data_IF_810981566306
#
_entry.id   IF_810981566306
#
_cell.length_a   1.000
_cell.length_b   1.000
_cell.length_c   1.000
_cell.angle_alpha   90.00
_cell.angle_beta   90.00
_cell.angle_gamma   90.00
#
_symmetry.space_group_name_H-M   'P 1'
#
loop_
_entity.id
_entity.type
_entity.pdbx_description
1 polymer ?
#
# COMPACT_ATOMS: atom_id res chain seq x y z
N UNK A 1 -33.84 21.20 7.09
CA UNK A 1 -32.56 21.71 6.88
C UNK A 1 -31.62 20.82 6.80
N UNK A 2 -30.64 20.22 5.83
CA UNK A 2 -29.62 19.52 6.04
C UNK A 2 -28.46 20.16 6.71
N UNK A 3 -28.08 19.34 8.05
CA UNK A 3 -26.95 19.46 8.95
C UNK A 3 -25.69 19.85 7.97
N UNK A 4 -25.14 21.51 7.86
CA UNK A 4 -24.00 21.84 7.29
C UNK A 4 -22.76 20.81 7.31
N UNK A 5 -22.29 20.26 8.56
CA UNK A 5 -21.86 18.59 8.43
C UNK A 5 -21.91 17.20 7.54
N UNK A 6 -23.18 17.37 6.69
CA UNK A 6 -22.83 16.43 6.06
C UNK A 6 -23.30 17.03 4.45
N UNK A 7 -23.23 18.34 4.23
CA UNK A 7 -22.76 19.14 2.95
C UNK A 7 -21.43 19.02 3.05
N UNK A 8 -20.57 19.43 3.95
CA UNK A 8 -18.96 19.65 3.97
C UNK A 8 -18.07 18.40 3.66
N UNK A 9 -18.94 16.99 4.48
CA UNK A 9 -18.52 15.72 4.01
C UNK A 9 -19.10 15.31 2.86
N UNK A 10 -19.88 15.53 2.17
CA UNK A 10 -20.04 15.12 0.70
C UNK A 10 -19.06 16.34 -0.36
N UNK A 11 -18.96 17.34 -0.09
CA UNK A 11 -18.33 18.22 -1.15
C UNK A 11 -16.72 17.67 -0.76
N UNK A 12 -16.07 17.41 0.47
CA UNK A 12 -14.95 16.51 0.66
C UNK A 12 -14.47 15.19 -0.41
N UNK A 13 -15.72 14.34 -0.16
CA UNK A 13 -15.82 13.44 -1.21
C UNK A 13 -15.83 13.54 -2.47
N UNK A 14 -16.59 14.67 -2.96
CA UNK A 14 -16.12 14.80 -4.49
C UNK A 14 -15.17 14.82 -5.02
N UNK A 15 -14.57 15.39 -4.27
CA UNK A 15 -12.95 16.22 -4.46
C UNK A 15 -12.31 15.23 -4.30
N UNK A 16 -11.73 14.52 -3.14
CA UNK A 16 -11.11 13.46 -2.55
C UNK A 16 -11.16 12.34 -3.82
N UNK A 17 -12.23 11.76 -4.35
CA UNK A 17 -12.22 10.65 -4.94
C UNK A 17 -11.42 10.39 -6.41
N UNK A 18 -11.31 12.23 -7.26
CA UNK A 18 -10.57 12.02 -8.49
C UNK A 18 -9.08 12.11 -8.09
N UNK A 19 -8.69 12.39 -7.11
CA UNK A 19 -7.17 12.44 -6.89
C UNK A 19 -7.38 10.93 -6.32
N UNK A 20 -8.03 10.02 -5.76
CA UNK A 20 -7.80 8.51 -5.21
C UNK A 20 -7.85 7.91 -6.08
N UNK A 21 -8.50 8.07 -7.71
CA UNK A 21 -8.50 7.42 -9.25
C UNK A 21 -7.45 7.76 -9.52
N UNK A 22 -6.55 9.37 -9.51
CA UNK A 22 -5.23 9.49 -10.21
C UNK A 22 -4.41 8.15 -10.05
N UNK A 23 -4.13 8.43 -8.08
CA UNK A 23 -2.96 7.77 -7.58
C UNK A 23 -3.19 5.87 -7.76
N UNK A 24 -4.19 5.88 -7.94
CA UNK A 24 -4.72 4.44 -7.46
C UNK A 24 -3.74 3.93 -9.14
N UNK A 25 -4.60 4.35 -10.51
CA UNK A 25 -4.03 4.53 -11.78
C UNK A 25 -2.39 4.55 -11.85
N UNK A 26 -1.73 5.31 -11.36
CA UNK A 26 -0.44 5.62 -11.45
C UNK A 26 0.37 4.61 -10.48
N UNK A 27 -0.44 4.06 -9.56
CA UNK A 27 0.54 2.62 -8.70
C UNK A 27 0.01 1.90 -9.41
N UNK A 28 -0.57 1.23 -10.46
CA UNK A 28 -0.81 0.36 -11.21
C UNK A 28 -0.07 0.54 -12.22
N UNK A 29 0.52 1.64 -12.88
CA UNK A 29 1.29 2.24 -14.10
C UNK A 29 2.71 1.04 -13.75
N UNK A 30 2.83 1.63 -12.62
CA UNK A 30 4.32 0.88 -11.67
C UNK A 30 4.79 -0.69 -12.32
N UNK A 31 3.52 -1.69 -11.61
CA UNK A 31 4.40 -2.75 -11.67
C UNK A 31 3.80 -3.22 -13.41
N UNK A 32 3.00 -2.95 -14.06
CA UNK A 32 2.84 -3.18 -15.64
C UNK A 32 3.77 -2.51 -16.53
N UNK A 33 4.66 -1.52 -16.08
CA UNK A 33 5.95 -1.42 -16.79
C UNK A 33 6.53 -2.20 -16.47
N UNK A 34 6.91 -2.56 -14.90
CA UNK A 34 7.81 -3.16 -14.53
C UNK A 34 7.60 -4.87 -14.96
N UNK A 35 6.44 -5.33 -15.28
CA UNK A 35 6.03 -6.89 -15.78
C UNK A 35 6.86 -6.75 -17.27
N UNK A 36 5.98 -5.32 -18.12
CA UNK A 36 6.06 -5.64 -19.47
C UNK A 36 7.84 -5.63 -19.32
N UNK A 37 8.40 -4.71 -19.34
CA UNK A 37 10.10 -4.88 -19.21
C UNK A 37 10.96 -6.25 -19.32
N UNK A 38 10.52 -6.39 -17.89
CA UNK A 38 10.75 -7.47 -17.54
C UNK A 38 10.28 -8.59 -18.56
N UNK A 39 9.23 -8.74 -18.59
CA UNK A 39 9.07 -10.31 -19.52
C UNK A 39 10.08 -9.59 -21.11
N UNK A 40 9.59 -8.32 -21.94
CA UNK A 40 10.33 -8.07 -22.92
C UNK A 40 11.98 -8.18 -23.24
N UNK A 41 12.45 -7.77 -21.98
CA UNK A 41 13.98 -7.70 -21.84
C UNK A 41 14.58 -8.83 -21.18
N UNK A 42 14.00 -10.02 -20.76
CA UNK A 42 14.38 -10.79 -20.15
C UNK A 42 15.70 -11.29 -20.32
N UNK A 43 16.85 -11.60 -21.08
CA UNK A 43 17.85 -11.99 -21.59
C UNK A 43 18.62 -10.70 -22.23
N UNK A 44 17.89 -9.81 -21.72
CA UNK A 44 19.18 -8.35 -22.34
C UNK A 44 19.61 -7.80 -21.37
N UNK A 45 20.40 -8.50 -20.33
CA UNK A 45 21.26 -8.01 -19.11
C UNK A 45 22.27 -8.78 -19.37
N UNK A 46 23.96 -9.00 -19.46
CA UNK A 46 24.75 -9.69 -19.57
C UNK A 46 25.51 -9.94 -18.33
N UNK A 47 25.42 -8.37 -17.51
CA UNK A 47 26.14 -8.23 -16.26
C UNK A 47 25.63 -9.04 -15.06
N UNK A 48 23.98 -8.97 -15.21
CA UNK A 48 23.27 -9.86 -14.26
C UNK A 48 21.80 -10.45 -14.77
N UNK A 49 21.64 -11.38 -15.28
CA UNK A 49 20.21 -12.02 -15.66
C UNK A 49 19.37 -12.35 -14.54
N UNK A 50 19.33 -11.68 -13.47
CA UNK A 50 18.61 -12.17 -12.23
C UNK A 50 17.69 -10.70 -12.40
N UNK A 51 18.22 -9.65 -12.97
CA UNK A 51 17.30 -8.10 -12.56
C UNK A 51 16.68 -8.40 -13.36
N UNK A 52 16.03 -8.84 -15.12
CA UNK A 52 14.74 -8.99 -15.39
C UNK A 52 13.79 -9.75 -14.94
N UNK A 53 13.91 -10.68 -14.13
CA UNK A 53 13.39 -11.98 -13.54
C UNK A 53 12.63 -11.55 -12.21
N UNK A 54 14.05 -10.75 -11.35
CA UNK A 54 13.17 -9.74 -10.45
C UNK A 54 11.98 -9.08 -10.67
N UNK A 55 12.43 -8.27 -11.47
CA UNK A 55 11.20 -7.25 -11.81
C UNK A 55 9.99 -7.66 -12.25
N UNK A 56 10.29 -8.83 -12.89
CA UNK A 56 8.45 -10.05 -13.13
C UNK A 56 7.94 -10.26 -11.34
N UNK A 57 9.00 -10.63 -10.87
CA UNK A 57 8.73 -11.54 -9.43
C UNK A 57 7.75 -10.13 -8.76
N UNK A 58 8.46 -9.00 -8.27
CA UNK A 58 8.09 -8.05 -7.88
C UNK A 58 7.11 -7.43 -8.36
N UNK A 59 6.73 -6.81 -9.79
CA UNK A 59 5.61 -7.14 -10.02
C UNK A 59 4.22 -7.33 -9.74
N UNK A 60 4.67 -8.75 -10.07
CA UNK A 60 3.59 -10.16 -9.64
C UNK A 60 2.85 -10.18 -8.53
N UNK A 61 4.04 -9.36 -7.42
CA UNK A 61 3.95 -9.62 -5.64
C UNK A 61 2.95 -8.14 -5.91
N UNK A 62 3.23 -7.19 -6.28
CA UNK A 62 2.51 -5.68 -6.25
C UNK A 62 0.92 -5.71 -7.16
N UNK A 63 1.08 -6.94 -7.83
CA UNK A 63 -0.87 -6.76 -8.55
C UNK A 63 -1.25 -7.29 -7.65
N UNK A 64 -0.98 -9.01 -7.25
CA UNK A 64 -1.61 -10.05 -5.39
C UNK A 64 -1.68 -8.75 -4.59
N UNK A 65 -1.22 -8.31 -4.03
CA UNK A 65 -1.09 -7.03 -3.07
C UNK A 65 -2.15 -6.48 -3.21
N UNK A 66 -2.07 -5.32 -4.50
CA UNK A 66 -3.49 -4.92 -4.74
C UNK A 66 -4.81 -5.54 -4.95
N UNK A 67 -4.67 -6.35 -5.27
CA UNK A 67 -6.05 -7.39 -5.52
C UNK A 67 -6.47 -7.79 -4.12
N UNK A 68 -5.75 -8.38 -3.24
CA UNK A 68 -6.18 -8.45 -1.55
C UNK A 68 -6.69 -7.16 -1.04
N UNK A 69 -5.52 -5.85 -1.19
CA UNK A 69 -6.52 -4.70 -1.08
C UNK A 69 -7.91 -4.59 -1.42
N UNK A 70 -8.09 -4.53 -2.91
CA UNK A 70 -9.02 -4.48 -3.52
C UNK A 70 -10.09 -5.86 -2.68
N UNK A 71 -9.97 -6.67 -2.32
CA UNK A 71 -10.97 -7.51 -2.19
C UNK A 71 -11.50 -6.94 -0.97
N UNK A 72 -10.73 -7.24 0.23
CA UNK A 72 -10.84 -6.49 1.77
C UNK A 72 -12.00 -5.18 1.54
N UNK A 73 -11.47 -4.30 0.10
CA UNK A 73 -12.17 -2.53 0.36
C UNK A 73 -13.59 -3.17 0.22
N UNK A 74 -13.83 -3.80 -0.89
CA UNK A 74 -15.14 -4.58 -1.14
C UNK A 74 -15.83 -4.94 0.03
N UNK A 75 -15.44 -6.13 0.64
CA UNK A 75 -15.75 -6.73 1.61
C UNK A 75 -16.29 -6.11 2.66
N UNK A 76 -15.10 -4.36 3.38
CA UNK A 76 -15.58 -4.15 3.93
C UNK A 76 -16.96 -2.58 3.66
N UNK A 77 -16.61 -2.44 2.36
CA UNK A 77 -18.16 -1.54 1.78
C UNK A 77 -19.02 -2.16 2.23
N UNK A 78 -19.31 -3.62 1.64
CA UNK A 78 -20.71 -4.49 1.48
C UNK A 78 -21.30 -4.48 2.80
N UNK A 79 -20.33 -5.22 3.81
CA UNK A 79 -20.80 -4.85 5.33
C UNK A 79 -21.23 -3.41 6.25
N UNK A 80 -20.31 -2.45 5.35
CA UNK A 80 -21.23 -1.43 5.77
C UNK A 80 -22.54 -0.54 5.23
N UNK A 81 -23.00 -1.35 3.86
CA UNK A 81 -23.92 -0.92 3.33
C UNK A 81 -24.92 -1.88 3.31
N UNK A 82 -24.96 -3.26 4.20
CA UNK A 82 -25.76 -4.37 4.56
C UNK A 82 -26.03 -4.03 6.32
N UNK A 83 -24.95 -3.48 6.75
CA UNK A 83 -25.30 -3.55 8.28
C UNK A 83 -24.75 -2.17 8.47
N UNK A 84 -25.66 -1.01 8.67
CA UNK A 84 -25.42 0.46 8.79
C UNK A 84 -25.08 0.48 9.98
N UNK A 85 -24.13 1.45 10.54
CA UNK A 85 -23.72 1.47 11.62
C UNK A 85 -24.74 2.58 12.91
N UNK A 86 -24.93 2.37 13.61
CA UNK A 86 -25.52 2.66 14.97
C UNK A 86 -25.38 4.29 15.28
N UNK A 87 -26.73 5.07 15.53
CA UNK A 87 -26.96 6.30 16.23
C UNK A 87 -26.04 6.40 17.48
N UNK A 88 -25.38 7.08 17.90
CA UNK A 88 -25.11 6.93 19.56
C UNK A 88 -26.01 7.79 19.92
N UNK A 89 -26.73 7.40 21.42
CA UNK A 89 -27.53 7.91 21.83
C UNK A 89 -26.45 8.63 23.48
N UNK A 90 -26.62 9.58 23.59
CA UNK A 90 -25.73 10.20 24.80
C UNK A 90 -26.17 9.62 26.01
N UNK A 91 -27.01 9.39 26.12
CA UNK A 91 -27.77 8.57 27.48
C UNK A 91 -27.84 7.18 27.51
N UNK A 92 -27.60 6.23 26.40
CA UNK A 92 -28.16 4.62 25.73
C UNK A 92 -27.17 4.28 25.82
N UNK A 93 -27.37 2.75 25.88
CA UNK A 93 -26.18 1.69 26.18
C UNK A 93 -25.44 1.78 24.99
N UNK A 94 -24.47 1.72 25.51
CA UNK A 94 -23.21 1.46 23.80
C UNK A 94 -22.75 -0.30 23.62
N UNK A 95 -23.98 -1.39 24.20
CA UNK A 95 -23.89 -2.48 23.75
C UNK A 95 -24.08 -2.46 22.04
N UNK A 96 -24.64 -1.77 21.40
CA UNK A 96 -25.13 -1.79 20.44
C UNK A 96 -24.30 -1.67 18.91
N UNK A 97 -23.48 -0.34 19.57
CA UNK A 97 -21.99 -0.05 18.74
C UNK A 97 -21.03 -1.28 19.07
N UNK A 98 -20.94 -1.53 20.12
CA UNK A 98 -19.64 -2.81 20.80
C UNK A 98 -19.95 -4.07 19.60
N UNK A 99 -21.12 -4.13 20.11
CA UNK A 99 -22.03 -5.18 18.85
C UNK A 99 -21.66 -5.55 17.53
N UNK A 100 -22.01 -4.22 16.97
CA UNK A 100 -21.74 -3.63 15.63
C UNK A 100 -20.17 -4.02 15.15
N UNK A 101 -19.44 -3.56 16.16
CA UNK A 101 -17.69 -3.08 15.92
C UNK A 101 -17.04 -4.40 15.90
N UNK A 102 -17.84 -5.42 16.69
CA UNK A 102 -17.30 -6.91 16.82
C UNK A 102 -17.89 -7.17 15.69
N UNK A 103 -18.75 -7.42 15.38
CA UNK A 103 -19.27 -7.94 13.87
C UNK A 103 -18.70 -7.60 13.09
N UNK A 104 -18.24 -5.97 12.44
CA UNK A 104 -17.09 -5.98 11.38
C UNK A 104 -16.00 -6.50 11.67
N UNK A 105 -15.30 -6.55 12.86
CA UNK A 105 -14.11 -7.19 12.97
C UNK A 105 -13.97 -8.86 12.62
N UNK A 106 -15.25 -9.53 13.27
CA UNK A 106 -15.51 -10.60 12.37
C UNK A 106 -15.77 -10.93 10.80
N UNK A 107 -15.98 -9.54 10.57
CA UNK A 107 -16.77 -9.88 8.70
C UNK A 107 -14.85 -9.83 7.72
N UNK A 108 -14.16 -9.11 8.96
CA UNK A 108 -12.47 -8.62 8.58
C UNK A 108 -12.13 -9.71 7.92
N UNK A 109 -11.91 -10.37 7.11
CA UNK A 109 -11.22 -11.75 6.96
C UNK A 109 -10.03 -11.58 7.15
N UNK A 110 -9.63 -12.44 8.70
CA UNK A 110 -8.50 -12.94 9.27
C UNK A 110 -7.11 -13.38 8.19
N UNK A 111 -7.54 -14.44 7.26
CA UNK A 111 -6.93 -15.16 6.42
C UNK A 111 -6.24 -13.97 5.24
N UNK A 112 -6.88 -13.21 4.70
CA UNK A 112 -6.65 -11.90 3.44
C UNK A 112 -5.62 -10.96 4.36
N UNK A 113 -6.05 -10.57 5.58
CA UNK A 113 -5.13 -9.95 6.33
C UNK A 113 -3.85 -9.78 6.60
N UNK A 114 -3.56 -11.86 7.19
CA UNK A 114 -2.18 -12.62 7.33
C UNK A 114 -1.29 -12.83 6.00
N UNK A 115 -2.23 -13.53 4.92
CA UNK A 115 -1.87 -13.17 3.73
C UNK A 115 -1.23 -11.78 3.22
N UNK A 116 -1.91 -10.65 3.42
CA UNK A 116 -1.41 -9.47 3.04
C UNK A 116 -0.09 -9.02 3.75
N UNK A 117 -0.10 -9.35 4.63
CA UNK A 117 1.00 -9.32 5.79
C UNK A 117 2.14 -10.27 5.23
N UNK A 118 2.30 -11.53 5.18
CA UNK A 118 3.27 -12.38 4.19
C UNK A 118 3.91 -11.60 3.14
N UNK A 119 2.96 -11.19 2.10
CA UNK A 119 3.08 -10.81 0.76
C UNK A 119 4.01 -9.32 0.94
N UNK A 120 3.84 -8.46 1.83
CA UNK A 120 4.41 -7.56 2.48
C UNK A 120 5.79 -7.60 2.62
N UNK A 121 6.00 -8.59 3.48
CA UNK A 121 6.98 -9.14 4.00
C UNK A 121 8.05 -9.55 3.04
N UNK A 122 7.54 -10.56 1.92
CA UNK A 122 8.16 -11.22 0.75
C UNK A 122 8.71 -9.82 -0.45
N UNK A 123 7.79 -8.68 -0.22
CA UNK A 123 8.10 -7.47 -1.08
C UNK A 123 9.36 -6.93 -0.57
N UNK A 124 9.45 -6.60 0.73
CA UNK A 124 10.14 -6.13 1.29
C UNK A 124 11.72 -7.01 1.42
N UNK A 125 11.73 -8.17 1.22
CA UNK A 125 12.82 -9.21 0.91
C UNK A 125 13.00 -9.38 -0.56
N UNK A 126 12.20 -9.41 -1.41
CA UNK A 126 12.26 -9.01 -2.86
C UNK A 126 13.34 -7.49 -3.17
N UNK A 127 12.85 -6.31 -2.75
CA UNK A 127 13.12 -4.83 -2.63
C UNK A 127 14.78 -5.05 -2.45
N UNK A 128 15.28 -5.40 -1.06
CA UNK A 128 16.58 -5.52 -0.61
C UNK A 128 17.65 -6.03 -1.71
N UNK A 129 16.79 -7.00 -1.74
CA UNK A 129 17.82 -7.97 -3.06
C UNK A 129 17.97 -7.32 -4.72
N UNK A 130 16.61 -6.35 -4.60
CA UNK A 130 16.77 -5.41 -5.96
C UNK A 130 17.70 -4.11 -5.47
N UNK A 131 17.47 -3.89 -4.74
CA UNK A 131 19.16 -2.61 -4.28
C UNK A 131 20.15 -3.25 -4.51
N UNK A 132 20.45 -4.63 -3.77
CA UNK A 132 21.70 -5.61 -3.89
C UNK A 132 21.96 -5.54 -5.54
N UNK A 133 21.25 -6.29 -6.36
CA UNK A 133 21.67 -6.44 -7.86
C UNK A 133 21.75 -5.12 -8.53
N UNK A 134 20.95 -4.21 -8.50
CA UNK A 134 21.38 -3.03 -9.61
C UNK A 134 22.14 -1.81 -8.59
N UNK A 135 22.71 -2.23 -7.55
CA UNK A 135 23.70 -0.93 -7.34
C UNK A 135 24.72 -1.66 -7.24
N UNK A 136 25.16 -3.04 -7.14
CA UNK A 136 26.08 -3.76 -7.44
C UNK A 136 26.52 -3.83 -8.88
N UNK A 137 26.08 -3.67 -9.83
CA UNK A 137 26.32 -3.69 -11.34
C UNK A 137 26.07 -2.49 -11.57
N UNK A 138 26.13 -0.82 -11.03
CA UNK A 138 26.24 0.18 -11.70
C UNK A 138 27.16 0.37 -12.51
N UNK A 139 28.09 0.32 -12.54
CA UNK A 139 29.84 0.46 -12.56
C UNK A 139 30.14 -0.76 -13.93
N UNK A 140 29.26 -1.46 -14.21
CA UNK A 140 28.93 -2.07 -15.76
C UNK A 140 27.97 -2.20 -15.79
N UNK A 141 26.96 -1.32 -15.95
CA UNK A 141 25.55 -1.25 -16.55
C UNK A 141 25.48 -0.97 -17.80
N UNK A 142 26.36 -0.06 -18.26
CA UNK A 142 26.59 -0.10 -19.56
C UNK A 142 26.55 -2.01 -20.46
N UNK A 143 26.59 -3.08 -19.44
CA UNK A 143 26.32 -4.13 -20.39
C UNK A 143 25.01 -4.51 -20.09
N UNK A 144 23.62 -4.55 -20.14
CA UNK A 144 22.45 -4.38 -19.61
C UNK A 144 21.70 -3.40 -20.50
N UNK A 145 20.53 -3.77 -21.29
CA UNK A 145 19.84 -2.79 -22.05
C UNK A 145 19.80 -1.58 -21.38
N UNK A 146 19.59 -0.43 -21.35
CA UNK A 146 19.48 0.80 -20.34
C UNK A 146 18.14 1.10 -20.19
N UNK A 147 17.17 0.69 -20.79
CA UNK A 147 15.87 0.52 -20.37
C UNK A 147 15.67 -0.33 -18.54
N UNK A 148 16.14 -1.73 -19.35
CA UNK A 148 16.08 -2.52 -17.79
C UNK A 148 16.55 -2.04 -16.85
N UNK A 149 17.96 -1.64 -17.16
CA UNK A 149 19.05 -1.03 -15.90
C UNK A 149 18.33 0.15 -15.12
N UNK A 150 17.77 1.25 -15.89
CA UNK A 150 17.22 2.64 -15.62
C UNK A 150 15.76 2.44 -14.73
N UNK A 151 14.79 1.93 -15.07
CA UNK A 151 13.78 1.63 -14.84
C UNK A 151 13.85 0.74 -13.36
N UNK A 152 14.70 -0.22 -13.47
CA UNK A 152 15.14 -0.86 -12.12
C UNK A 152 15.67 -0.13 -11.32
N UNK A 153 16.77 0.93 -11.36
CA UNK A 153 17.30 1.93 -10.78
C UNK A 153 16.39 2.62 -10.17
N UNK A 154 15.27 3.83 -10.58
CA UNK A 154 14.83 4.26 -10.71
C UNK A 154 13.85 3.93 -9.96
N UNK A 155 13.42 2.89 -9.97
CA UNK A 155 12.27 1.82 -8.95
C UNK A 155 13.03 2.05 -7.58
N UNK A 156 14.22 1.46 -7.61
CA UNK A 156 14.83 1.05 -6.22
C UNK A 156 15.16 2.43 -5.27
N UNK A 157 15.43 3.67 -6.15
CA UNK A 157 15.63 4.97 -5.95
C UNK A 157 14.45 5.53 -5.01
N UNK A 158 13.30 5.52 -5.95
CA UNK A 158 11.97 6.00 -5.25
C UNK A 158 11.39 5.30 -4.44
N UNK A 159 11.60 3.78 -4.41
CA UNK A 159 11.18 3.43 -3.23
C UNK A 159 12.09 3.33 -2.01
N UNK A 160 13.09 3.57 -1.86
CA UNK A 160 14.29 3.83 -0.94
C UNK A 160 13.43 4.91 -0.16
N UNK A 161 13.28 6.25 -1.25
CA UNK A 161 12.79 7.38 -0.89
C UNK A 161 11.46 7.34 -0.19
N UNK A 162 10.32 6.15 -0.69
CA UNK A 162 9.14 6.29 0.28
C UNK A 162 9.14 5.62 1.19
N UNK A 163 10.30 4.97 2.00
CA UNK A 163 10.18 3.85 2.91
C UNK A 163 11.17 4.42 3.88
N UNK A 164 12.28 5.72 3.26
CA UNK A 164 12.59 6.62 4.57
C UNK A 164 11.38 7.77 4.80
N UNK A 165 10.54 8.01 4.17
CA UNK A 165 9.48 8.97 4.07
C UNK A 165 8.65 8.74 5.62
N UNK A 166 7.81 7.32 4.65
CA UNK A 166 7.18 6.68 6.13
C UNK A 166 7.95 5.84 7.19
N UNK A 167 8.93 5.53 7.41
CA UNK A 167 9.54 5.16 8.85
C UNK A 167 9.94 7.12 9.59
N UNK A 168 9.85 7.88 8.79
CA UNK A 168 9.80 9.08 9.11
C UNK A 168 8.77 9.53 9.77
N UNK A 169 7.86 9.30 9.00
CA UNK A 169 6.31 9.91 9.46
C UNK A 169 5.64 8.80 10.18
N UNK A 170 5.83 7.76 10.84
CA UNK A 170 5.51 7.01 11.57
C UNK A 170 6.42 7.01 12.33
N UNK A 171 7.86 7.39 13.15
CA UNK A 171 8.38 7.53 14.19
C UNK A 171 8.01 8.47 14.71
N UNK A 172 7.87 9.56 13.82
CA UNK A 172 7.35 11.26 14.17
C UNK A 172 5.46 11.11 15.01
N UNK A 173 4.96 9.52 14.45
CA UNK A 173 3.73 9.61 14.91
C UNK A 173 3.76 9.14 16.16
N UNK A 174 4.68 7.91 16.56
CA UNK A 174 4.81 7.38 17.58
C UNK A 174 5.30 8.64 19.11
N UNK A 175 5.87 8.92 18.60
CA UNK A 175 6.41 10.06 19.41
C UNK A 175 5.32 11.26 19.98
N UNK A 176 5.21 11.59 19.17
CA UNK A 176 3.67 12.41 19.63
C UNK A 176 2.71 11.58 20.44
N UNK A 177 2.44 10.64 19.96
CA UNK A 177 1.35 9.52 20.75
C UNK A 177 2.17 9.30 22.53
N UNK A 178 3.36 8.80 22.64
CA UNK A 178 4.22 8.83 23.70
C UNK A 178 3.93 10.03 24.50
N UNK A 179 4.24 10.89 23.92
CA UNK A 179 4.37 12.39 24.73
C UNK A 179 3.19 12.43 25.32
N UNK A 180 1.78 12.44 24.21
CA UNK A 180 0.75 12.96 24.91
C UNK A 180 -0.22 12.06 25.79
N UNK A 181 0.69 10.58 25.89
CA UNK A 181 0.18 9.34 26.49
C UNK A 181 1.20 10.16 27.92
N UNK A 182 1.95 10.04 28.05
CA UNK A 182 2.88 10.90 29.73
C UNK A 182 2.50 11.82 29.95
N UNK A 183 1.74 13.03 28.94
CA UNK A 183 0.91 14.39 29.49
C UNK A 183 -0.61 14.04 29.85
N UNK A 184 -1.16 12.82 29.72
CA UNK A 184 -2.16 12.17 30.22
C UNK A 184 -2.09 11.69 31.70
N UNK A 185 -1.33 11.06 31.96
CA UNK A 185 -0.72 10.43 33.39
C UNK A 185 -0.12 11.59 34.64
N UNK A 186 -0.06 12.85 34.31
CA UNK A 186 -0.03 13.72 35.31
C UNK A 186 -1.02 14.49 35.96
#
# INVERSE_FOLDING_TARGET
MPSKAAVTSRLSFFNLLPCVIVITLFCLAIPLILLTIGITKRDDCQADPRIPKWMIVVAVLMLIERFIGSVNTIKDRRFIRENPKPVFEEDGDNHALIDWTQRRKHNKSSVFAVLGAFIRLVQFITFILGCVYVFGIYSISDQCNPLVFWTSFIYCLLSIIFYIIGACVLGCVCCCVALMNDSFAQ
#
